data_IF_196532932912
#
_entry.id   IF_196532932912
#
_cell.length_a   1.000
_cell.length_b   1.000
_cell.length_c   1.000
_cell.angle_alpha   90.00
_cell.angle_beta   90.00
_cell.angle_gamma   90.00
#
_symmetry.space_group_name_H-M   'P 1'
#
loop_
_entity.id
_entity.type
_entity.pdbx_description
1 polymer ?
#
# COMPACT_ATOMS: atom_id res chain seq x y z
N UNK A 1 -1.10 -7.93 -21.42
CA UNK A 1 -0.61 -9.07 -21.92
C UNK A 1 -0.92 -10.17 -20.26
N UNK A 2 -1.60 -11.11 -20.47
CA UNK A 2 -2.42 -11.70 -19.75
C UNK A 2 -0.89 -12.52 -18.95
N UNK A 3 -0.43 -12.85 -17.64
CA UNK A 3 0.02 -13.58 -16.99
C UNK A 3 0.16 -14.70 -16.10
N UNK A 4 0.14 -15.26 -15.95
CA UNK A 4 -0.65 -16.85 -15.35
C UNK A 4 0.86 -16.97 -14.35
N UNK A 5 1.04 -16.07 -13.37
CA UNK A 5 0.98 -16.44 -11.98
C UNK A 5 0.87 -17.65 -11.33
N UNK A 6 1.30 -19.29 -11.57
CA UNK A 6 0.77 -19.96 -10.37
C UNK A 6 0.87 -19.20 -9.15
N UNK A 7 0.32 -19.46 -7.99
CA UNK A 7 0.27 -19.43 -6.38
C UNK A 7 1.18 -20.50 -5.93
N UNK A 8 2.49 -19.77 -5.04
CA UNK A 8 3.34 -20.99 -4.86
C UNK A 8 2.64 -21.75 -3.69
N UNK A 9 3.17 -23.01 -3.70
CA UNK A 9 2.65 -24.15 -3.41
C UNK A 9 3.03 -24.28 -1.20
N UNK A 10 4.18 -23.53 -1.54
CA UNK A 10 4.71 -23.32 0.24
C UNK A 10 5.96 -22.23 0.19
N UNK A 11 5.92 -21.43 1.09
CA UNK A 11 7.01 -20.81 1.61
C UNK A 11 8.02 -21.07 1.83
N UNK A 12 9.26 -20.85 0.95
CA UNK A 12 10.58 -21.09 1.35
C UNK A 12 11.43 -19.60 1.25
N UNK A 13 12.07 -19.18 2.28
CA UNK A 13 12.90 -17.71 1.97
C UNK A 13 14.05 -17.91 2.12
N UNK A 14 14.90 -17.53 1.27
CA UNK A 14 16.01 -17.97 1.24
C UNK A 14 17.24 -16.32 1.03
N UNK A 15 18.04 -16.44 2.33
CA UNK A 15 19.26 -15.12 2.46
C UNK A 15 19.87 -15.37 1.96
N UNK A 16 20.33 -13.93 1.56
CA UNK A 16 21.67 -13.76 0.90
C UNK A 16 22.35 -12.42 1.69
N UNK A 17 23.43 -12.73 2.08
CA UNK A 17 24.54 -11.55 2.57
C UNK A 17 25.42 -11.53 2.17
N UNK A 18 25.87 -10.44 1.86
CA UNK A 18 27.48 -9.88 1.81
C UNK A 18 27.56 -8.42 1.99
N UNK A 19 28.74 -7.60 2.44
CA UNK A 19 29.08 -6.43 3.25
C UNK A 19 30.01 -5.48 2.95
N UNK A 20 29.61 -4.34 3.09
CA UNK A 20 30.52 -3.07 3.82
C UNK A 20 31.80 -2.84 2.83
N UNK A 21 31.53 -1.18 2.55
CA UNK A 21 32.90 -0.69 2.54
C UNK A 21 32.63 0.93 3.06
N UNK A 22 33.26 1.95 3.46
CA UNK A 22 33.28 3.52 4.42
C UNK A 22 33.84 3.78 3.25
N UNK A 23 33.70 5.32 3.28
CA UNK A 23 34.19 6.68 3.33
C UNK A 23 33.88 7.80 3.68
N UNK A 24 34.37 8.67 4.57
CA UNK A 24 33.95 9.95 4.66
C UNK A 24 34.64 10.98 3.90
N UNK A 25 33.47 12.43 3.51
CA UNK A 25 34.56 13.21 4.06
C UNK A 25 33.02 14.97 4.01
N UNK A 26 33.56 15.76 4.91
CA UNK A 26 32.42 16.96 5.51
C UNK A 26 32.35 17.94 4.70
N UNK A 27 31.21 18.77 4.86
CA UNK A 27 30.88 20.01 4.53
C UNK A 27 29.66 19.87 4.04
N UNK A 28 28.70 21.36 4.83
CA UNK A 28 27.58 21.93 4.21
C UNK A 28 26.58 21.39 5.25
N UNK A 29 26.66 22.26 6.59
CA UNK A 29 25.08 22.12 7.49
C UNK A 29 24.12 23.35 6.32
N UNK A 30 22.54 22.76 6.27
CA UNK A 30 22.00 23.30 5.67
C UNK A 30 20.91 23.30 4.36
N UNK A 31 22.27 22.29 3.66
CA UNK A 31 20.93 21.55 2.47
C UNK A 31 21.51 20.19 2.42
N UNK A 32 21.53 19.37 3.00
CA UNK A 32 21.82 17.90 3.18
C UNK A 32 20.99 17.05 3.25
N UNK A 33 19.24 17.50 4.03
CA UNK A 33 18.21 16.66 4.26
C UNK A 33 17.22 16.23 3.68
N UNK A 34 17.81 16.35 1.65
CA UNK A 34 17.14 15.75 0.74
C UNK A 34 17.62 14.34 -0.08
N UNK A 35 18.91 14.04 0.66
CA UNK A 35 19.67 13.50 -0.22
C UNK A 35 19.55 11.85 -0.53
N UNK A 36 19.48 11.44 1.23
CA UNK A 36 19.67 9.82 1.27
C UNK A 36 18.65 8.90 1.09
N UNK A 37 17.44 9.16 0.49
CA UNK A 37 16.60 8.04 0.32
C UNK A 37 16.57 7.96 -1.30
N UNK A 38 17.55 8.94 -1.65
CA UNK A 38 17.51 9.10 -3.06
C UNK A 38 17.92 8.12 -4.49
N UNK A 39 18.10 6.66 -3.31
CA UNK A 39 17.89 5.47 -4.66
C UNK A 39 17.66 4.29 -4.30
N UNK A 40 17.39 4.19 -2.80
CA UNK A 40 16.52 3.03 -2.30
C UNK A 40 14.87 3.03 -3.05
N UNK A 41 14.88 1.76 -3.71
CA UNK A 41 13.30 1.32 -3.92
C UNK A 41 13.51 0.95 -2.95
N UNK A 42 11.60 1.56 -2.78
CA UNK A 42 11.04 1.46 -1.53
C UNK A 42 9.67 0.11 -1.90
N UNK A 43 9.58 -0.80 -1.03
CA UNK A 43 8.16 -1.61 -1.45
C UNK A 43 7.29 -1.32 -0.46
N UNK A 44 6.27 -1.23 -1.39
CA UNK A 44 4.82 -0.86 -1.20
C UNK A 44 3.85 -1.81 -1.24
N UNK A 45 3.01 -2.43 -0.54
CA UNK A 45 2.01 -3.42 -0.69
C UNK A 45 0.69 -2.86 -0.68
N UNK A 46 0.18 -3.08 -1.85
CA UNK A 46 -1.46 -2.86 -1.87
C UNK A 46 -2.58 -4.15 -1.70
N UNK A 47 -3.33 -3.76 -0.33
CA UNK A 47 -4.21 -4.90 0.04
C UNK A 47 -5.42 -4.18 0.20
N UNK A 48 -6.87 -5.15 0.76
CA UNK A 48 -7.91 -4.80 0.74
C UNK A 48 -8.41 -6.31 -0.19
N UNK A 49 -10.04 -5.76 0.44
CA UNK A 49 -10.93 -6.64 -0.40
C UNK A 49 -11.11 -7.04 -2.12
N UNK A 50 -11.40 -8.09 -2.45
CA UNK A 50 -11.87 -7.68 -4.14
C UNK A 50 -12.65 -6.89 -3.90
N UNK A 51 -12.60 -6.06 -5.41
CA UNK A 51 -13.55 -4.74 -5.74
C UNK A 51 -13.53 -3.72 -5.12
N UNK A 52 -12.31 -4.02 -4.64
CA UNK A 52 -12.09 -2.19 -3.36
C UNK A 52 -11.19 -1.24 -4.64
N UNK A 53 -11.04 -1.73 -5.93
CA UNK A 53 -10.12 -0.84 -6.67
C UNK A 53 -8.56 -0.24 -6.78
N UNK A 54 -7.87 -1.33 -6.11
CA UNK A 54 -6.47 -1.45 -5.75
C UNK A 54 -5.50 -1.67 -6.99
N UNK A 55 -6.21 -2.22 -8.26
CA UNK A 55 -6.13 -2.33 -9.44
C UNK A 55 -5.88 -0.91 -10.32
N UNK A 56 -7.04 -0.77 -9.81
CA UNK A 56 -7.39 0.71 -10.98
C UNK A 56 -6.06 1.86 -9.95
N UNK A 57 -6.00 1.96 -8.60
CA UNK A 57 -5.57 2.61 -8.15
C UNK A 57 -4.04 2.45 -8.85
N UNK A 58 -3.44 1.53 -8.82
CA UNK A 58 -2.40 1.39 -8.96
C UNK A 58 -1.94 1.82 -10.54
N UNK A 59 -2.56 1.58 -11.39
CA UNK A 59 -2.51 2.15 -12.70
C UNK A 59 -3.16 3.84 -12.70
N UNK A 60 -3.87 4.28 -12.27
CA UNK A 60 -3.87 5.83 -12.12
C UNK A 60 -2.60 6.27 -11.72
N UNK A 61 -2.00 5.30 -10.44
CA UNK A 61 -0.91 6.69 -10.15
C UNK A 61 0.46 5.88 -10.83
N UNK A 62 0.34 5.19 -12.28
CA UNK A 62 1.63 4.59 -12.60
C UNK A 62 1.03 5.60 -14.23
N UNK A 63 0.22 5.36 -14.90
CA UNK A 63 0.00 5.71 -16.05
C UNK A 63 -1.05 6.95 -16.31
N UNK A 64 -1.59 7.59 -15.19
CA UNK A 64 -2.66 8.84 -14.98
C UNK A 64 -3.85 8.35 -15.42
N UNK A 65 -3.73 7.12 -16.05
CA UNK A 65 -5.27 7.02 -16.92
C UNK A 65 -6.26 5.60 -16.07
N UNK A 66 -7.35 5.75 -16.89
CA UNK A 66 -8.22 4.51 -15.55
C UNK A 66 -8.37 3.66 -16.81
N UNK A 67 -7.74 2.35 -16.38
CA UNK A 67 -7.65 1.03 -16.99
C UNK A 67 -9.36 0.30 -16.87
N UNK A 68 -9.83 -0.15 -17.45
CA UNK A 68 -11.03 -1.24 -17.12
C UNK A 68 -10.12 -2.49 -16.20
N UNK A 69 -10.31 -2.80 -15.19
CA UNK A 69 -9.79 -3.69 -14.65
C UNK A 69 -10.78 -5.24 -14.52
N UNK A 70 -10.30 -6.15 -14.92
CA UNK A 70 -10.27 -7.88 -14.32
C UNK A 70 -10.22 -8.28 -12.96
N UNK A 71 -10.59 -8.57 -12.37
CA UNK A 71 -10.13 -9.12 -10.77
C UNK A 71 -8.43 -9.98 -11.16
N UNK A 72 -7.77 -9.33 -10.27
CA UNK A 72 -6.60 -9.51 -9.94
C UNK A 72 -6.79 -11.11 -9.49
N UNK A 73 -6.08 -12.38 -9.86
CA UNK A 73 -6.06 -13.55 -9.87
C UNK A 73 -4.31 -13.84 -9.72
N UNK A 74 -3.90 -13.88 -7.89
CA UNK A 74 -2.48 -13.70 -7.43
C UNK A 74 -2.07 -12.53 -7.04
N UNK A 75 -1.02 -11.60 -7.50
CA UNK A 75 -0.11 -10.79 -7.53
C UNK A 75 -0.08 -9.95 -8.57
N UNK A 76 0.49 -8.99 -8.56
CA UNK A 76 0.90 -7.90 -9.71
C UNK A 76 2.41 -7.44 -9.38
N UNK A 77 2.94 -7.13 -9.76
CA UNK A 77 4.44 -6.16 -9.54
C UNK A 77 4.40 -4.85 -10.51
N UNK A 78 4.28 -3.33 -9.95
CA UNK A 78 4.90 -2.67 -11.03
C UNK A 78 6.09 -1.65 -10.40
N UNK A 79 6.28 -0.69 -11.11
CA UNK A 79 7.38 0.01 -10.80
C UNK A 79 6.93 1.58 -11.01
N UNK A 80 6.86 1.93 -9.89
CA UNK A 80 6.06 3.56 -9.52
C UNK A 80 7.00 4.56 -9.33
N UNK A 81 7.46 5.85 -9.98
CA UNK A 81 8.24 6.07 -9.76
C UNK A 81 6.86 7.88 -9.21
N UNK A 82 7.01 8.17 -7.97
CA UNK A 82 6.19 9.52 -7.62
C UNK A 82 7.52 10.65 -6.89
N UNK A 83 7.59 11.52 -7.92
CA UNK A 83 8.44 12.61 -7.89
C UNK A 83 10.07 12.06 -7.95
N UNK A 84 10.46 11.98 -6.69
CA UNK A 84 12.21 11.75 -6.64
C UNK A 84 12.34 9.94 -6.24
N UNK A 85 10.74 9.85 -5.61
CA UNK A 85 10.80 8.01 -5.10
C UNK A 85 10.42 6.97 -6.19
N UNK A 86 11.49 5.99 -5.92
CA UNK A 86 10.57 4.49 -6.74
C UNK A 86 10.16 3.95 -6.12
N UNK A 87 9.10 2.98 -5.98
CA UNK A 87 8.30 2.31 -5.60
C UNK A 87 8.00 0.93 -6.17
N UNK A 88 8.56 0.13 -5.55
CA UNK A 88 8.00 -1.39 -5.70
C UNK A 88 6.64 -1.77 -5.65
N UNK A 89 5.67 -1.43 -6.60
CA UNK A 89 4.10 -1.60 -5.93
C UNK A 89 2.98 -3.43 -5.88
N UNK A 90 3.24 -3.79 -4.74
CA UNK A 90 2.78 -5.60 -4.76
C UNK A 90 1.55 -5.46 -4.97
N UNK A 91 0.75 -5.41 -5.62
CA UNK A 91 -0.83 -5.12 -6.04
C UNK A 91 -1.56 -6.71 -5.85
N UNK A 92 -1.69 -6.90 -4.75
CA UNK A 92 -2.32 -8.33 -4.17
C UNK A 92 -3.71 -8.50 -4.53
N UNK A 93 -4.24 -9.87 -5.20
CA UNK A 93 -5.34 -10.26 -5.32
C UNK A 93 -6.15 -10.55 -3.80
N UNK A 94 -7.97 -9.91 -3.81
CA UNK A 94 -8.35 -9.85 -2.42
C UNK A 94 -9.47 -10.58 -2.56
N UNK A 95 -9.21 -12.00 -3.03
CA UNK A 95 -10.50 -12.83 -2.88
C UNK A 95 -10.49 -13.53 -1.64
N UNK A 96 -11.70 -14.25 -1.07
CA UNK A 96 -11.01 -14.94 -0.18
C UNK A 96 -10.10 -16.19 -0.22
N UNK A 97 -10.53 -16.68 -0.92
CA UNK A 97 -9.50 -17.99 -1.62
C UNK A 97 -7.83 -17.10 -1.34
N UNK A 98 -7.80 -16.27 -1.20
CA UNK A 98 -6.35 -15.93 -1.91
C UNK A 98 -5.55 -15.37 -0.85
N UNK A 99 -6.38 -14.49 0.33
CA UNK A 99 -5.80 -13.55 1.54
C UNK A 99 -5.10 -14.03 2.20
N UNK A 100 -5.11 -16.04 2.84
CA UNK A 100 -4.16 -16.28 3.42
C UNK A 100 -3.14 -16.73 2.82
N UNK A 101 -2.79 -16.00 1.49
CA UNK A 101 -1.05 -16.06 0.59
C UNK A 101 -0.91 -14.35 1.17
N UNK A 102 -1.87 -13.63 1.55
CA UNK A 102 -0.77 -12.16 1.58
C UNK A 102 0.58 -12.48 2.48
N UNK A 103 0.77 -12.81 3.51
CA UNK A 103 1.67 -12.99 4.43
C UNK A 103 3.11 -13.48 4.00
N UNK A 104 2.81 -13.84 2.80
CA UNK A 104 3.69 -14.84 1.27
C UNK A 104 4.72 -13.27 1.26
N UNK A 105 3.88 -12.56 1.18
CA UNK A 105 5.13 -11.01 0.74
C UNK A 105 4.54 -9.82 2.26
N UNK A 106 4.82 -10.11 3.12
CA UNK A 106 5.06 -9.02 4.22
C UNK A 106 6.27 -9.09 4.59
N UNK A 107 6.90 -9.63 4.15
CA UNK A 107 8.79 -9.38 4.69
C UNK A 107 9.36 -8.10 3.75
N UNK A 108 10.18 -7.07 4.45
CA UNK A 108 10.69 -5.75 3.89
C UNK A 108 9.67 -4.98 3.09
N UNK A 109 8.46 -5.15 3.84
CA UNK A 109 7.60 -4.08 3.36
C UNK A 109 7.80 -2.33 3.98
N UNK A 110 7.85 -1.13 3.56
CA UNK A 110 8.13 0.13 4.02
C UNK A 110 6.96 0.44 4.67
N UNK A 111 5.56 0.34 3.67
CA UNK A 111 4.62 0.79 3.43
C UNK A 111 3.15 0.16 2.97
N UNK A 112 2.04 -0.07 3.27
CA UNK A 112 0.82 -0.62 2.88
C UNK A 112 -0.30 0.75 2.41
N UNK A 113 -0.81 0.12 1.50
CA UNK A 113 -1.79 1.19 0.99
C UNK A 113 -2.97 0.00 1.17
N UNK A 114 -3.97 -0.12 2.24
CA UNK A 114 -5.25 -0.75 2.37
C UNK A 114 -6.24 0.11 1.78
N UNK A 115 -7.12 -0.71 0.98
CA UNK A 115 -7.90 0.20 0.11
C UNK A 115 -8.97 -0.67 0.36
N UNK A 116 -10.27 0.59 0.54
CA UNK A 116 -11.70 -0.23 1.16
C UNK A 116 -12.88 0.69 0.39
N UNK A 117 -13.57 -0.34 -0.10
CA UNK A 117 -14.84 0.15 -1.04
C UNK A 117 -15.68 0.76 0.46
N UNK A 118 -15.58 1.89 0.11
CA UNK A 118 -16.66 2.99 0.71
C UNK A 118 -18.07 2.57 0.23
N UNK A 119 -18.51 2.21 -0.74
CA UNK A 119 -20.09 1.94 -0.61
C UNK A 119 -20.56 0.29 -0.78
N UNK A 120 -19.38 -0.51 -0.04
CA UNK A 120 -19.63 -2.24 0.18
C UNK A 120 -19.75 -1.64 1.94
N UNK A 121 -20.87 -1.48 2.15
CA UNK A 121 -21.81 -1.41 3.81
C UNK A 121 -21.61 -2.88 4.11
N UNK A 122 -21.70 -3.88 3.41
CA UNK A 122 -22.12 -5.19 4.08
C UNK A 122 -20.48 -5.75 4.11
N UNK A 123 -19.93 -5.72 3.45
CA UNK A 123 -17.97 -6.02 3.82
C UNK A 123 -17.32 -5.31 4.49
N UNK A 124 -17.84 -4.21 5.04
CA UNK A 124 -16.65 -3.37 5.95
C UNK A 124 -16.34 -3.82 7.18
N UNK A 125 -17.05 -4.99 7.65
CA UNK A 125 -16.47 -5.94 8.82
C UNK A 125 -15.92 -6.82 8.58
N UNK A 126 -16.09 -7.39 7.42
CA UNK A 126 -14.62 -8.50 6.78
C UNK A 126 -13.50 -7.80 6.85
N UNK A 127 -13.61 -6.52 6.02
CA UNK A 127 -12.61 -5.61 5.32
C UNK A 127 -11.60 -5.22 6.97
N UNK A 128 -12.23 -4.84 8.45
CA UNK A 128 -11.82 -4.60 9.13
C UNK A 128 -10.66 -5.85 9.92
N UNK A 129 -12.02 -7.07 10.04
CA UNK A 129 -10.82 -8.07 9.84
C UNK A 129 -9.75 -8.86 9.73
N UNK A 130 -9.80 -8.48 8.48
CA UNK A 130 -8.37 -8.44 7.42
C UNK A 130 -7.48 -7.33 7.87
N UNK A 131 -7.69 -6.29 8.00
CA UNK A 131 -6.73 -5.12 8.51
C UNK A 131 -6.60 -5.37 9.50
N UNK A 132 -7.20 -6.15 10.63
CA UNK A 132 -6.26 -6.21 12.09
C UNK A 132 -5.93 -7.60 12.30
N UNK A 133 -6.03 -8.37 11.42
CA UNK A 133 -5.25 -9.52 11.01
C UNK A 133 -4.14 -9.16 10.63
N UNK A 134 -3.72 -9.12 9.24
CA UNK A 134 -2.08 -8.25 9.05
C UNK A 134 -1.75 -7.48 9.75
N UNK A 135 -2.33 -6.76 10.17
CA UNK A 135 -1.53 -5.70 11.35
C UNK A 135 -0.93 -6.18 12.53
N UNK A 136 -1.07 -7.46 12.88
CA UNK A 136 -0.94 -8.09 13.75
C UNK A 136 0.79 -8.67 13.47
N UNK A 137 0.98 -8.52 12.42
CA UNK A 137 2.05 -9.84 11.71
C UNK A 137 3.23 -8.87 11.95
N UNK A 138 4.26 -9.47 12.12
CA UNK A 138 5.51 -8.63 13.30
C UNK A 138 6.65 -8.18 12.15
N UNK A 139 6.50 -8.90 10.83
CA UNK A 139 6.86 -8.33 9.73
C UNK A 139 6.20 -7.04 9.13
N UNK A 140 5.42 -6.61 9.52
CA UNK A 140 4.61 -5.16 9.33
C UNK A 140 4.59 -4.58 9.87
N UNK A 141 4.91 -4.99 11.61
CA UNK A 141 5.28 -3.98 12.37
C UNK A 141 5.42 -2.60 12.37
N UNK A 142 6.60 -2.39 11.57
CA UNK A 142 7.61 -1.59 11.15
C UNK A 142 7.11 -0.62 9.91
N UNK A 143 5.45 -1.40 9.01
CA UNK A 143 5.28 -0.69 8.00
C UNK A 143 4.27 0.66 8.16
N UNK A 144 4.59 2.08 7.30
CA UNK A 144 3.17 3.40 7.59
C UNK A 144 2.03 2.23 6.87
N UNK A 145 0.98 2.89 7.13
CA UNK A 145 -0.22 2.41 6.70
C UNK A 145 -1.07 3.72 6.12
N UNK A 146 -1.15 3.45 4.77
CA UNK A 146 -2.31 4.41 4.16
C UNK A 146 -3.75 3.57 3.76
N UNK A 147 -4.74 4.22 4.37
CA UNK A 147 -6.08 3.55 4.10
C UNK A 147 -6.53 4.58 3.16
N UNK A 148 -7.06 3.97 2.12
CA UNK A 148 -7.78 4.81 0.82
C UNK A 148 -9.29 4.44 0.92
N UNK A 149 -10.15 5.28 1.66
CA UNK A 149 -11.71 5.28 1.21
C UNK A 149 -11.78 5.49 0.36
N UNK A 150 -12.04 4.27 -1.05
CA UNK A 150 -12.07 4.48 -2.07
C UNK A 150 -14.18 4.27 -2.03
N UNK A 151 -13.70 4.80 -4.17
CA UNK A 151 -15.92 4.77 -4.59
C UNK A 151 -16.23 6.33 -3.41
N UNK A 152 -15.49 6.74 -3.46
CA UNK A 152 -15.92 8.42 -2.75
C UNK A 152 -16.94 9.51 -3.98
N UNK A 153 -17.04 8.68 -5.29
CA UNK A 153 -17.76 8.94 -6.08
C UNK A 153 -18.98 8.28 -6.30
N UNK A 154 -19.36 7.44 -5.49
CA UNK A 154 -20.37 6.73 -5.74
C UNK A 154 -21.72 7.34 -4.58
N UNK A 155 -22.91 7.12 -4.84
CA UNK A 155 -23.82 8.10 -3.98
C UNK A 155 -24.36 6.88 -2.85
N UNK A 156 -24.78 7.19 -1.92
CA UNK A 156 -24.36 6.54 -0.49
C UNK A 156 -23.61 5.69 0.36
N UNK A 157 -22.59 5.95 -0.51
CA UNK A 157 -21.05 5.78 0.13
C UNK A 157 -20.46 6.01 1.64
N UNK A 158 -20.22 5.23 2.66
CA UNK A 158 -19.49 5.81 3.77
C UNK A 158 -19.13 6.86 3.74
N UNK A 159 -18.90 7.77 4.50
CA UNK A 159 -17.89 9.06 4.84
C UNK A 159 -16.56 8.30 5.20
N UNK A 160 -15.83 9.00 5.29
CA UNK A 160 -14.27 8.99 5.26
C UNK A 160 -14.16 8.53 6.79
N UNK A 161 -15.68 9.56 7.72
CA UNK A 161 -15.36 8.96 9.44
C UNK A 161 -16.04 7.96 9.58
N UNK A 162 -16.66 7.57 8.71
CA UNK A 162 -17.32 6.25 8.83
C UNK A 162 -16.63 5.09 8.76
N UNK A 163 -15.66 5.27 7.07
CA UNK A 163 -15.04 4.18 6.97
C UNK A 163 -13.66 3.98 8.33
N UNK A 164 -13.49 5.50 8.57
CA UNK A 164 -12.56 5.31 10.20
C UNK A 164 -12.88 4.39 11.19
N UNK A 165 -14.38 4.76 11.63
CA UNK A 165 -14.91 3.50 12.82
C UNK A 165 -15.17 2.31 12.42
N UNK A 166 -16.00 2.25 11.25
CA UNK A 166 -15.78 0.67 10.91
C UNK A 166 -14.77 -0.01 10.77
N UNK A 167 -13.77 0.33 10.48
CA UNK A 167 -12.21 -0.54 10.44
C UNK A 167 -11.67 -0.12 12.27
N UNK A 168 -11.93 0.58 12.53
CA UNK A 168 -11.92 0.73 14.09
C UNK A 168 -10.28 1.35 14.10
N UNK A 169 -10.07 2.13 13.72
CA UNK A 169 -8.79 2.96 13.24
C UNK A 169 -8.40 3.57 14.18
N UNK A 170 -9.30 4.13 15.18
CA UNK A 170 -8.78 4.44 16.84
C UNK A 170 -7.80 3.53 17.64
N UNK A 171 -8.38 2.26 17.45
CA UNK A 171 -7.48 1.45 18.24
C UNK A 171 -6.04 1.32 17.92
N UNK A 172 -5.49 1.87 16.98
CA UNK A 172 -4.09 2.07 16.27
C UNK A 172 -3.23 3.25 17.06
N UNK A 173 -2.73 2.56 18.09
CA UNK A 173 -1.99 3.90 18.77
C UNK A 173 -0.22 3.95 18.39
N UNK A 174 0.19 2.80 18.02
CA UNK A 174 1.40 2.70 18.10
C UNK A 174 2.44 2.69 16.57
N UNK A 175 1.32 3.00 15.52
CA UNK A 175 1.24 3.14 13.87
C UNK A 175 1.36 4.07 13.26
N UNK A 176 2.03 4.84 12.36
CA UNK A 176 1.79 5.83 11.75
C UNK A 176 0.85 5.55 10.89
N UNK A 177 -0.23 6.02 10.63
CA UNK A 177 -1.18 5.89 9.51
C UNK A 177 -1.74 7.05 9.50
N UNK A 178 -2.60 7.33 7.97
CA UNK A 178 -3.33 8.03 7.44
C UNK A 178 -4.60 7.94 6.66
N UNK A 179 -5.66 8.00 7.05
CA UNK A 179 -6.72 7.81 6.07
C UNK A 179 -6.86 9.03 4.81
N UNK A 180 -7.34 8.57 3.66
CA UNK A 180 -7.66 9.31 2.63
C UNK A 180 -9.46 9.21 2.15
N UNK A 181 -10.06 10.21 1.89
CA UNK A 181 -11.09 10.00 0.62
C UNK A 181 -10.10 9.79 -0.41
N UNK A 182 -10.90 8.93 -1.80
CA UNK A 182 -10.40 8.46 -3.05
C UNK A 182 -11.35 8.49 -3.73
N UNK A 183 -11.65 8.69 -4.88
CA UNK A 183 -12.00 7.94 -6.51
C UNK A 183 -11.57 7.75 -7.66
N UNK A 184 -10.38 5.92 -7.51
CA UNK A 184 -9.66 5.29 -8.35
C UNK A 184 -10.14 5.89 -9.89
N UNK A 185 -11.37 6.27 -10.09
CA UNK A 185 -11.61 6.29 -11.52
C UNK A 185 -11.99 7.94 -11.73
N UNK A 186 -11.95 8.80 -11.02
CA UNK A 186 -11.87 10.54 -10.58
C UNK A 186 -10.21 10.36 -10.87
N UNK A 187 -9.78 9.56 -10.43
CA UNK A 187 -7.77 10.08 -9.32
C UNK A 187 -7.86 11.36 -8.31
N UNK A 188 -8.99 11.55 -8.11
CA UNK A 188 -9.34 12.30 -6.52
C UNK A 188 -8.59 11.91 -5.71
N UNK A 189 -8.11 12.19 -4.92
CA UNK A 189 -7.22 11.80 -3.46
C UNK A 189 -5.78 11.63 -3.51
N UNK A 190 -5.91 10.28 -4.79
CA UNK A 190 -4.34 9.97 -4.84
C UNK A 190 -3.21 10.58 -4.40
N UNK A 191 -3.26 11.82 -4.95
CA UNK A 191 -2.14 13.02 -4.75
C UNK A 191 -1.96 13.26 -3.46
N UNK A 192 -2.48 13.80 -3.06
CA UNK A 192 -2.74 13.99 -1.32
C UNK A 192 -2.47 12.66 -0.53
N UNK A 193 -2.83 11.64 -1.08
CA UNK A 193 -2.30 10.11 -0.50
C UNK A 193 -0.82 9.94 -0.78
N UNK A 194 -0.58 10.29 -1.61
CA UNK A 194 0.86 9.74 -2.12
C UNK A 194 2.04 11.00 -1.77
N UNK A 195 1.61 12.14 -1.45
CA UNK A 195 2.54 12.92 -0.92
C UNK A 195 2.59 12.87 0.42
N UNK A 196 1.76 12.86 1.50
CA UNK A 196 1.53 12.37 2.98
C UNK A 196 2.90 10.46 3.17
N UNK A 197 2.58 9.86 1.73
CA UNK A 197 3.30 8.70 2.24
C UNK A 197 5.10 9.11 2.04
N UNK A 198 4.86 9.74 0.88
CA UNK A 198 6.17 10.34 0.44
C UNK A 198 6.99 10.81 1.41
N UNK A 199 6.13 12.10 2.16
CA UNK A 199 6.74 12.40 2.63
C UNK A 199 6.78 11.66 4.76
N UNK A 200 5.87 11.12 4.78
CA UNK A 200 6.06 10.23 6.20
C UNK A 200 7.15 8.99 6.12
N UNK A 201 7.30 8.35 4.77
CA UNK A 201 8.85 7.38 4.47
C UNK A 201 10.13 8.32 4.83
N UNK A 202 10.15 9.44 4.08
CA UNK A 202 11.24 10.22 3.72
C UNK A 202 11.39 10.74 5.46
N UNK A 203 10.57 11.09 6.54
CA UNK A 203 10.75 11.47 7.92
C UNK A 203 11.49 10.00 8.28
N UNK A 204 11.29 8.79 7.96
CA UNK A 204 11.63 7.44 9.05
C UNK A 204 13.32 8.15 8.76
N UNK A 205 14.15 7.63 10.00
CA UNK A 205 15.85 7.94 10.04
C UNK A 205 15.80 6.29 10.12
#
# INVERSE_FOLDING_TARGET
AFWSGKLPKSCSASQGSSSSGRAANMGGLFSYFRGLLGNREMRILILGLDGAGKTTILYRLQVGEVVTTIPTIGFNVEQVTYKNLKFQVWDLGGQTSIRPYWRCYYSNTDAIIYVVDSADKDRIGISKDELLYMLREDELASAILVVLANKQDMEGCMSVTEVHQALGLEALKNRTFQIFKTSATKGEGLDQAMDWLANALQSRK
#
